data_IF_451862640119
#
_entry.id   IF_451862640119
#
_cell.length_a   1.000
_cell.length_b   1.000
_cell.length_c   1.000
_cell.angle_alpha   90.00
_cell.angle_beta   90.00
_cell.angle_gamma   90.00
#
_symmetry.space_group_name_H-M   'P 1'
#
loop_
_entity.id
_entity.type
_entity.pdbx_description
1 polymer ?
#
# COMPACT_ATOMS: atom_id res chain seq x y z
N UNK A 1 7.60 -4.44 -24.77
CA UNK A 1 7.62 -3.91 -24.05
C UNK A 1 6.85 -4.91 -22.52
N UNK A 2 7.23 -5.08 -21.60
CA UNK A 2 6.80 -5.43 -20.00
C UNK A 2 6.09 -4.90 -19.11
N UNK A 3 4.92 -5.23 -18.59
CA UNK A 3 4.59 -3.91 -17.50
C UNK A 3 4.09 -5.11 -16.24
N UNK A 4 4.70 -4.74 -15.08
CA UNK A 4 4.43 -5.79 -13.96
C UNK A 4 2.96 -4.31 -13.24
N UNK A 5 2.20 -5.42 -12.86
CA UNK A 5 1.34 -5.31 -12.28
C UNK A 5 1.15 -5.94 -10.49
N UNK A 6 1.09 -4.64 -9.79
CA UNK A 6 1.05 -5.74 -8.23
C UNK A 6 -0.35 -5.74 -7.66
N UNK A 7 -1.02 -6.98 -7.26
CA UNK A 7 -2.23 -7.19 -6.77
C UNK A 7 -2.46 -7.35 -5.41
N UNK A 8 -2.78 -6.86 -4.28
CA UNK A 8 -3.10 -7.30 -3.03
C UNK A 8 -4.56 -7.64 -3.25
N UNK A 9 -4.48 -8.91 -2.32
CA UNK A 9 -5.70 -9.99 -2.41
C UNK A 9 -5.95 -10.36 -0.65
N UNK A 10 -6.92 -9.76 0.15
CA UNK A 10 -7.03 -9.41 1.11
C UNK A 10 -8.54 -10.39 1.95
N UNK A 11 -8.13 -11.60 2.58
CA UNK A 11 -8.85 -12.32 3.49
C UNK A 11 -9.78 -13.05 2.44
N UNK A 12 -11.06 -13.68 2.70
CA UNK A 12 -12.24 -14.32 1.95
C UNK A 12 -11.84 -13.87 0.54
N UNK A 13 -11.59 -12.62 -0.42
CA UNK A 13 -11.10 -12.52 -1.87
C UNK A 13 -10.06 -13.29 -2.05
N UNK A 14 -9.44 -14.00 -1.52
CA UNK A 14 -8.44 -15.15 -2.04
C UNK A 14 -9.22 -15.96 -2.46
N UNK A 15 -10.13 -16.02 -2.29
CA UNK A 15 -11.64 -17.37 -2.84
C UNK A 15 -11.51 -17.12 -4.31
N UNK A 16 -11.34 -15.84 -4.96
CA UNK A 16 -11.66 -15.42 -6.01
C UNK A 16 -10.35 -15.30 -6.72
N UNK A 17 -9.56 -15.88 -6.66
CA UNK A 17 -7.94 -15.43 -7.44
C UNK A 17 -8.19 -16.16 -9.08
N UNK A 18 -8.47 -17.47 -9.12
CA UNK A 18 -8.91 -17.96 -10.08
C UNK A 18 -9.91 -16.86 -11.23
N UNK A 19 -11.03 -16.23 -10.64
CA UNK A 19 -11.52 -15.15 -11.70
C UNK A 19 -10.86 -14.10 -11.65
N UNK A 20 -10.02 -13.48 -10.79
CA UNK A 20 -9.30 -12.28 -11.21
C UNK A 20 -8.22 -12.62 -11.94
N UNK A 21 -7.48 -13.89 -12.13
CA UNK A 21 -6.75 -13.68 -13.51
C UNK A 21 -7.48 -14.28 -14.58
N UNK A 22 -8.27 -15.30 -14.21
CA UNK A 22 -9.25 -14.92 -15.93
C UNK A 22 -10.04 -13.54 -16.32
N UNK A 23 -10.63 -12.83 -15.28
CA UNK A 23 -10.67 -11.39 -15.49
C UNK A 23 -9.49 -10.56 -16.46
N UNK A 24 -8.37 -10.32 -15.52
CA UNK A 24 -7.13 -9.71 -16.12
C UNK A 24 -7.00 -10.46 -17.56
N UNK A 25 -6.99 -11.85 -17.88
CA UNK A 25 -6.37 -12.24 -19.12
C UNK A 25 -7.18 -11.92 -20.04
N UNK A 26 -8.70 -11.67 -20.11
CA UNK A 26 -10.03 -11.41 -20.75
C UNK A 26 -9.94 -10.28 -21.18
N UNK A 27 -9.56 -9.39 -19.97
CA UNK A 27 -9.27 -7.89 -20.44
C UNK A 27 -8.13 -7.47 -21.22
N UNK A 28 -6.83 -8.15 -21.82
CA UNK A 28 -6.15 -8.25 -23.02
C UNK A 28 -6.28 -8.92 -23.83
N UNK A 29 -7.01 -9.55 -24.13
CA UNK A 29 -7.95 -10.47 -25.15
C UNK A 29 -8.69 -10.07 -25.86
N UNK A 30 -9.73 -8.76 -25.27
CA UNK A 30 -10.88 -8.16 -25.79
C UNK A 30 -10.16 -7.15 -26.65
N UNK A 31 -10.31 -7.78 -28.10
CA UNK A 31 -10.87 -7.16 -29.37
C UNK A 31 -11.82 -5.89 -28.98
N UNK A 32 -11.18 -4.69 -28.44
CA UNK A 32 -11.96 -3.38 -28.37
C UNK A 32 -11.36 -2.87 -29.74
N UNK A 33 -12.18 -2.79 -30.59
CA UNK A 33 -11.76 -1.86 -31.98
C UNK A 33 -10.90 -0.91 -31.93
N UNK A 34 -10.86 -0.37 -31.26
CA UNK A 34 -9.56 1.17 -31.49
C UNK A 34 -7.97 0.62 -30.96
N UNK A 35 -7.37 0.56 -31.80
CA UNK A 35 -5.93 0.34 -31.55
C UNK A 35 -5.46 -0.20 -30.52
N UNK A 36 -5.94 -1.80 -29.85
CA UNK A 36 -5.63 -2.69 -28.83
C UNK A 36 -4.34 -2.63 -28.67
N UNK A 37 -3.74 -2.13 -27.76
CA UNK A 37 -2.22 -2.85 -27.46
C UNK A 37 -2.48 -4.03 -27.39
N UNK A 38 -2.25 -4.81 -27.98
CA UNK A 38 -2.18 -7.01 -27.50
C UNK A 38 -1.44 -6.82 -26.70
N UNK A 39 -2.07 -7.39 -25.41
CA UNK A 39 -1.06 -7.31 -24.71
C UNK A 39 -0.58 -9.14 -23.94
N UNK A 40 -0.19 -9.78 -23.50
CA UNK A 40 0.04 -11.12 -23.37
C UNK A 40 0.21 -11.52 -21.74
N UNK A 41 -0.79 -12.07 -20.44
CA UNK A 41 0.00 -11.75 -19.66
C UNK A 41 1.17 -13.10 -19.57
N UNK A 42 2.71 -13.32 -18.91
CA UNK A 42 3.88 -13.83 -19.44
C UNK A 42 3.81 -14.45 -18.27
N UNK A 43 3.67 -14.41 -17.29
CA UNK A 43 3.75 -15.02 -15.96
C UNK A 43 3.27 -14.18 -14.52
N UNK A 44 2.03 -14.90 -13.28
CA UNK A 44 2.11 -14.64 -12.57
C UNK A 44 2.37 -15.04 -11.59
N UNK A 45 2.68 -14.28 -10.47
CA UNK A 45 3.56 -14.52 -9.82
C UNK A 45 3.26 -14.55 -8.02
N UNK A 46 3.44 -15.14 -7.19
CA UNK A 46 2.86 -14.47 -5.51
C UNK A 46 4.40 -13.78 -4.18
N UNK A 47 4.27 -13.07 -4.15
CA UNK A 47 5.29 -12.40 -3.31
C UNK A 47 5.04 -12.81 -1.80
N UNK A 48 6.12 -13.76 -1.14
CA UNK A 48 5.89 -13.60 0.30
C UNK A 48 6.44 -12.92 0.85
N UNK A 49 6.71 -12.74 2.49
CA UNK A 49 7.12 -11.56 3.17
C UNK A 49 8.42 -11.16 3.41
N UNK A 50 9.53 -12.01 2.33
CA UNK A 50 10.70 -11.91 2.36
C UNK A 50 11.40 -11.66 1.30
N UNK A 51 9.76 -11.25 0.25
CA UNK A 51 9.88 -10.36 -1.14
C UNK A 51 10.51 -11.69 -2.13
N UNK A 52 10.44 -12.60 -1.89
CA UNK A 52 10.61 -13.95 -2.32
C UNK A 52 9.42 -13.88 -3.60
N UNK A 53 9.48 -14.56 -4.64
CA UNK A 53 8.47 -14.69 -5.66
C UNK A 53 8.35 -16.29 -6.08
N UNK A 54 7.35 -16.69 -6.13
CA UNK A 54 6.95 -18.02 -6.96
C UNK A 54 5.55 -17.95 -7.16
N UNK A 55 6.09 -18.20 -8.91
CA UNK A 55 5.04 -18.59 -10.10
C UNK A 55 4.02 -19.06 -9.52
N UNK A 56 2.77 -19.04 -10.10
CA UNK A 56 1.31 -19.38 -9.61
C UNK A 56 0.67 -20.44 -10.92
N UNK A 57 1.00 -21.62 -10.70
CA UNK A 57 0.13 -22.39 -11.31
C UNK A 57 -1.39 -22.75 -10.85
N UNK A 58 -2.02 -22.59 -11.50
CA UNK A 58 -3.33 -22.98 -11.66
C UNK A 58 -3.73 -24.24 -12.83
N UNK A 59 -4.09 -24.93 -11.65
CA UNK A 59 -4.66 -26.21 -12.09
C UNK A 59 -6.32 -26.29 -11.77
N UNK A 60 -6.25 -27.21 -13.19
CA UNK A 60 -8.43 -26.97 -13.76
C UNK A 60 -9.23 -27.40 -12.66
N UNK A 61 -9.11 -28.09 -11.89
CA UNK A 61 -9.88 -28.22 -10.27
C UNK A 61 -9.37 -27.71 -9.15
N UNK A 62 -8.44 -26.93 -8.66
CA UNK A 62 -8.14 -26.10 -7.61
C UNK A 62 -8.49 -24.84 -7.70
N UNK A 63 -9.47 -24.31 -6.85
CA UNK A 63 -9.50 -23.10 -6.63
C UNK A 63 -8.27 -22.31 -6.13
N UNK A 64 -7.02 -22.98 -5.60
CA UNK A 64 -6.03 -22.36 -5.48
C UNK A 64 -4.65 -22.52 -6.35
N UNK A 65 -4.03 -21.85 -6.82
CA UNK A 65 -2.94 -22.11 -7.07
C UNK A 65 -1.89 -22.72 -6.61
N UNK A 66 -1.03 -23.40 -7.20
CA UNK A 66 0.04 -23.78 -6.42
C UNK A 66 1.20 -23.02 -6.62
N UNK A 67 1.93 -22.92 -5.23
CA UNK A 67 3.09 -21.66 -5.06
C UNK A 67 2.48 -20.58 -4.09
N UNK A 68 1.07 -20.28 -3.87
CA UNK A 68 0.52 -19.53 -3.41
C UNK A 68 1.11 -19.37 -2.23
N UNK A 69 1.63 -17.62 -1.75
CA UNK A 69 1.53 -17.76 -0.34
C UNK A 69 1.43 -16.66 0.05
N UNK A 70 0.94 -16.76 1.50
CA UNK A 70 0.15 -15.68 2.23
C UNK A 70 0.81 -14.72 3.49
N UNK A 71 0.76 -13.61 3.38
CA UNK A 71 0.90 -12.61 4.25
C UNK A 71 0.66 -12.42 5.47
N UNK A 72 1.00 -13.01 6.49
CA UNK A 72 0.08 -12.27 7.81
C UNK A 72 0.81 -11.23 8.41
N UNK A 73 -0.45 -10.17 8.87
CA UNK A 73 0.40 -9.08 9.85
C UNK A 73 1.26 -9.47 11.16
N UNK A 74 1.05 -11.09 11.86
CA UNK A 74 2.30 -11.16 12.42
C UNK A 74 3.54 -11.60 12.05
N UNK A 75 3.70 -12.15 10.80
CA UNK A 75 4.93 -12.31 10.24
C UNK A 75 5.41 -11.05 9.92
N UNK A 76 4.70 -10.05 9.39
CA UNK A 76 4.92 -8.81 8.82
C UNK A 76 5.92 -8.27 10.06
N UNK A 77 5.36 -8.13 11.62
CA UNK A 77 5.80 -7.64 12.18
C UNK A 77 6.98 -8.35 12.77
N UNK A 78 7.07 -9.45 12.90
CA UNK A 78 8.02 -10.42 13.38
C UNK A 78 9.45 -9.91 12.67
N UNK A 79 9.37 -9.57 11.11
CA UNK A 79 10.10 -9.91 10.25
C UNK A 79 11.09 -8.55 10.38
N UNK A 80 9.96 -7.23 10.89
CA UNK A 80 10.63 -6.44 10.94
C UNK A 80 11.36 -5.68 12.47
N UNK A 81 12.26 -5.18 12.12
CA UNK A 81 12.82 -4.70 13.25
C UNK A 81 12.14 -3.43 13.97
N UNK A 82 11.56 -3.18 15.45
CA UNK A 82 11.12 -1.70 15.14
C UNK A 82 12.04 -0.50 15.07
N UNK A 83 11.65 0.66 14.49
CA UNK A 83 12.36 1.52 14.36
C UNK A 83 12.27 2.25 15.93
N UNK A 84 13.80 2.68 16.00
CA UNK A 84 13.55 2.94 17.53
C UNK A 84 12.60 4.29 18.18
N UNK A 85 12.83 5.54 16.42
CA UNK A 85 12.43 6.87 17.32
C UNK A 85 12.28 7.40 15.89
N UNK A 86 13.05 6.99 14.76
CA UNK A 86 12.63 7.34 13.39
C UNK A 86 12.62 6.67 12.03
N UNK A 87 11.68 6.71 11.19
CA UNK A 87 11.72 6.27 10.39
C UNK A 87 11.23 7.24 8.85
N UNK A 88 12.07 6.74 7.33
CA UNK A 88 11.85 7.23 6.52
C UNK A 88 10.70 6.69 5.35
N UNK A 89 9.57 7.52 4.80
CA UNK A 89 8.03 7.27 4.37
C UNK A 89 8.70 7.56 2.49
N UNK A 90 8.65 7.07 2.01
CA UNK A 90 8.54 7.73 0.61
C UNK A 90 7.59 6.84 -0.23
N UNK A 91 6.22 8.07 -0.75
CA UNK A 91 5.08 7.50 -1.50
C UNK A 91 5.92 7.27 -2.89
N UNK A 92 5.20 6.33 -3.76
CA UNK A 92 5.54 5.84 -5.20
C UNK A 92 4.51 5.99 -6.18
N UNK A 93 3.45 6.18 -5.63
CA UNK A 93 2.16 6.72 -6.37
C UNK A 93 1.78 8.14 -5.17
N UNK A 94 0.52 9.36 -6.34
CA UNK A 94 0.43 9.94 -5.15
C UNK A 94 -0.48 9.72 -4.04
N UNK A 95 -0.41 10.35 -3.21
CA UNK A 95 -1.08 10.67 -1.83
C UNK A 95 -2.47 11.30 -2.06
N UNK A 96 -3.96 10.55 -1.59
CA UNK A 96 -4.38 11.78 -1.49
C UNK A 96 -5.37 11.54 -0.40
N UNK A 97 -4.87 12.38 0.76
CA UNK A 97 -5.67 12.78 1.75
C UNK A 97 -6.38 13.95 1.81
N UNK A 98 -7.66 13.29 2.57
CA UNK A 98 -8.73 14.78 2.42
C UNK A 98 -8.85 14.94 3.94
N UNK A 99 -9.06 16.04 4.35
CA UNK A 99 -10.00 16.83 5.23
C UNK A 99 -10.72 17.74 4.90
N UNK A 100 -11.64 17.81 5.38
CA UNK A 100 -13.15 18.94 5.64
C UNK A 100 -13.51 18.84 4.01
N UNK A 101 -13.67 17.94 3.27
CA UNK A 101 -14.16 18.05 1.75
C UNK A 101 -12.52 18.34 0.72
N UNK A 102 -11.97 18.93 1.26
CA UNK A 102 -10.29 19.34 0.70
C UNK A 102 -9.42 18.16 0.59
N UNK A 103 -8.52 18.25 -0.54
CA UNK A 103 -7.11 17.41 -0.40
C UNK A 103 -5.93 18.24 -0.08
N UNK A 104 -5.13 17.69 0.97
CA UNK A 104 -4.16 18.02 1.72
C UNK A 104 -3.24 18.03 0.89
N UNK A 105 -2.46 19.62 0.49
CA UNK A 105 -1.47 19.64 -0.38
C UNK A 105 -0.28 19.66 0.20
N UNK A 106 -0.12 19.70 1.59
CA UNK A 106 1.06 19.27 2.39
C UNK A 106 1.00 17.90 3.04
N UNK A 107 2.35 17.30 3.44
CA UNK A 107 1.92 15.91 4.35
C UNK A 107 1.73 16.36 5.55
N UNK A 108 1.33 15.44 6.18
CA UNK A 108 0.89 15.71 7.34
C UNK A 108 0.93 14.15 7.97
N UNK A 109 1.55 13.70 9.26
CA UNK A 109 1.71 12.47 9.83
C UNK A 109 -0.24 12.12 9.91
N UNK A 110 -1.03 13.25 10.99
CA UNK A 110 -1.89 12.64 11.83
C UNK A 110 -2.94 12.43 10.75
N UNK A 111 -3.48 12.97 9.59
CA UNK A 111 -4.06 12.78 8.62
C UNK A 111 -3.92 11.58 7.55
N UNK A 112 -2.63 11.42 7.64
CA UNK A 112 -2.35 10.15 6.58
C UNK A 112 -2.42 9.08 7.64
N UNK A 113 -2.07 8.80 8.72
CA UNK A 113 -1.92 7.59 9.74
C UNK A 113 -3.33 7.35 10.43
N UNK A 114 -4.68 8.31 10.47
CA UNK A 114 -5.42 8.16 10.37
C UNK A 114 -6.53 7.80 9.72
N UNK A 115 -5.82 7.70 8.16
CA UNK A 115 -7.05 7.68 6.88
C UNK A 115 -6.43 6.41 7.10
N UNK A 116 -5.38 5.83 6.81
CA UNK A 116 -4.61 4.34 6.73
C UNK A 116 -5.24 3.48 7.69
N UNK A 117 -5.00 3.61 9.21
CA UNK A 117 -6.31 3.22 10.31
C UNK A 117 -7.50 2.71 10.09
N UNK A 118 -7.90 3.46 9.54
CA UNK A 118 -9.44 3.86 8.94
C UNK A 118 -9.51 2.63 7.72
N UNK A 119 -8.56 2.48 7.02
CA UNK A 119 -8.35 1.74 5.77
C UNK A 119 -7.94 -0.11 6.10
N UNK A 120 -7.14 0.05 7.00
CA UNK A 120 -6.89 -1.15 7.64
C UNK A 120 -7.88 -1.73 8.59
N UNK A 121 -8.86 -0.88 9.49
CA UNK A 121 -9.99 -1.60 10.01
C UNK A 121 -11.09 -1.79 8.92
N UNK A 122 -11.51 -0.83 8.14
CA UNK A 122 -12.01 -1.56 7.04
C UNK A 122 -12.28 -3.18 6.60
N UNK A 123 -10.38 -3.24 6.23
CA UNK A 123 -10.30 -4.24 5.34
C UNK A 123 -10.66 -5.31 6.14
N UNK A 124 -10.41 -5.37 7.62
CA UNK A 124 -10.44 -6.21 8.34
C UNK A 124 -11.71 -6.52 8.49
N UNK A 125 -12.27 -5.77 8.14
CA UNK A 125 -14.04 -6.01 8.72
C UNK A 125 -14.84 -6.56 7.82
N UNK A 126 -14.80 -6.19 6.44
CA UNK A 126 -15.10 -6.41 5.58
C UNK A 126 -14.55 -7.47 4.90
N UNK A 127 -13.58 -8.20 4.96
CA UNK A 127 -13.01 -9.30 4.22
C UNK A 127 -12.05 -9.86 5.56
N UNK A 128 -12.00 -9.92 6.89
CA UNK A 128 -11.96 -11.29 7.75
C UNK A 128 -13.21 -11.05 8.39
N UNK A 129 -13.88 -10.11 8.94
CA UNK A 129 -15.14 -10.36 9.65
C UNK A 129 -15.00 -10.18 11.13
N UNK A 130 -13.85 -9.54 11.28
CA UNK A 130 -13.30 -8.91 12.67
C UNK A 130 -13.11 -7.26 13.00
N UNK A 131 -13.57 -6.80 13.63
CA UNK A 131 -13.27 -5.42 14.22
C UNK A 131 -11.97 -5.70 14.76
N UNK A 132 -11.79 -4.47 14.87
CA UNK A 132 -9.96 -4.15 15.24
C UNK A 132 -10.01 -3.72 16.48
N UNK A 133 -9.87 -4.06 17.75
CA UNK A 133 -9.89 -3.68 18.64
C UNK A 133 -8.84 -2.39 19.50
N UNK A 134 -8.98 -1.19 19.05
CA UNK A 134 -7.84 -0.22 18.43
C UNK A 134 -8.36 1.04 19.60
N UNK A 135 -8.26 1.82 20.28
CA UNK A 135 -8.29 3.24 20.86
C UNK A 135 -8.07 4.15 20.20
N UNK A 136 -8.85 4.27 18.37
CA UNK A 136 -8.92 5.38 17.59
C UNK A 136 -8.84 7.06 18.54
N UNK A 137 -9.12 6.70 19.43
CA UNK A 137 -9.10 8.38 20.27
C UNK A 137 -7.74 8.28 20.92
N UNK A 138 -7.29 7.67 21.14
CA UNK A 138 -5.67 7.87 21.80
C UNK A 138 -4.95 7.98 20.54
N UNK A 139 -4.75 7.17 19.47
CA UNK A 139 -3.83 6.84 18.34
C UNK A 139 -3.95 8.62 18.09
N UNK A 140 -5.03 8.90 17.41
CA UNK A 140 -5.65 10.30 16.83
C UNK A 140 -4.52 11.12 17.44
N UNK A 141 -4.39 11.05 18.76
CA UNK A 141 -4.14 12.05 19.90
C UNK A 141 -2.45 11.97 19.87
N UNK A 142 -2.07 11.00 19.78
CA UNK A 142 -0.24 10.26 19.98
C UNK A 142 0.41 10.77 18.19
N UNK A 143 -0.78 10.75 17.23
CA UNK A 143 -0.53 11.00 15.97
C UNK A 143 -0.19 12.38 15.66
N UNK A 144 -0.65 13.36 16.63
CA UNK A 144 -0.51 14.58 16.49
C UNK A 144 0.99 15.27 17.20
N UNK A 145 1.46 14.51 18.07
CA UNK A 145 2.94 14.54 18.82
C UNK A 145 4.09 13.73 17.69
N UNK A 146 3.83 13.43 16.62
CA UNK A 146 4.78 12.75 15.75
C UNK A 146 5.62 14.01 14.67
N UNK A 147 6.53 14.01 14.75
CA UNK A 147 7.04 15.01 13.50
C UNK A 147 7.19 14.59 12.38
N UNK A 148 6.28 15.04 11.40
CA UNK A 148 7.21 14.97 9.86
C UNK A 148 7.88 16.10 9.08
N UNK A 149 8.87 15.85 8.86
CA UNK A 149 9.81 16.64 7.77
C UNK A 149 9.71 16.09 6.50
N UNK A 150 8.65 16.77 5.55
CA UNK A 150 8.45 16.45 4.18
C UNK A 150 8.87 17.44 3.59
N UNK A 151 9.85 17.79 3.89
CA UNK A 151 11.29 18.80 2.98
C UNK A 151 11.05 18.05 1.18
N UNK A 152 10.90 17.07 1.03
CA UNK A 152 11.01 16.22 0.15
C UNK A 152 9.93 15.66 -0.57
N UNK A 153 8.90 16.03 -0.20
CA UNK A 153 7.12 16.01 -0.87
C UNK A 153 6.64 17.27 -1.57
N UNK A 154 6.13 16.94 -2.38
CA UNK A 154 5.40 17.98 -3.51
C UNK A 154 4.12 17.13 -4.40
N UNK A 155 3.47 18.44 -4.49
CA UNK A 155 2.04 17.97 -4.69
C UNK A 155 2.16 17.87 -6.65
N UNK A 156 1.95 16.99 -7.31
CA UNK A 156 1.53 16.64 -8.43
C UNK A 156 0.45 16.52 -9.08
N UNK A 157 0.25 17.55 -10.27
CA UNK A 157 -0.76 17.04 -11.38
C UNK A 157 -0.51 16.91 -12.86
N UNK A 158 -1.44 15.49 -12.66
CA UNK A 158 -0.83 14.77 -14.45
C UNK A 158 -1.90 15.76 -15.60
N UNK A 159 -1.44 15.95 -16.44
CA UNK A 159 -2.24 16.76 -17.38
C UNK A 159 -3.12 16.22 -17.97
N UNK A 160 -3.09 15.11 -18.57
CA UNK A 160 -3.97 14.43 -18.96
C UNK A 160 -5.18 13.14 -18.12
N UNK A 161 -4.86 13.14 -17.03
CA UNK A 161 -6.15 12.71 -16.15
C UNK A 161 -6.25 12.81 -15.07
N UNK A 162 -6.54 12.68 -13.96
CA UNK A 162 -7.43 12.56 -12.69
C UNK A 162 -6.33 12.31 -11.70
N UNK A 163 -5.17 11.95 -11.80
CA UNK A 163 -3.51 11.49 -11.53
C UNK A 163 -3.53 12.68 -10.51
N UNK A 164 -3.67 12.95 -9.06
CA UNK A 164 -2.80 14.51 -8.54
C UNK A 164 -2.66 13.73 -7.18
N UNK A 165 -2.17 14.31 -6.15
CA UNK A 165 -1.66 14.27 -5.30
C UNK A 165 -0.41 14.47 -5.00
N UNK A 166 -0.02 14.28 -3.48
CA UNK A 166 1.54 14.09 -2.64
C UNK A 166 2.64 13.14 -3.31
N UNK A 167 3.92 13.17 -3.89
CA UNK A 167 4.51 12.47 -4.22
C UNK A 167 5.95 12.80 -3.18
N UNK A 168 7.32 12.27 -3.03
CA UNK A 168 8.57 12.00 -2.71
C UNK A 168 8.82 11.72 -1.10
N UNK A 169 9.25 12.16 -0.30
CA UNK A 169 9.81 11.46 0.65
C UNK A 169 9.59 12.55 2.31
N UNK A 170 9.35 11.60 2.84
CA UNK A 170 8.94 12.61 4.16
C UNK A 170 9.58 11.60 5.63
N UNK A 171 10.96 12.65 6.46
CA UNK A 171 11.18 11.72 8.06
C UNK A 171 10.29 11.93 8.86
N UNK A 172 9.49 10.39 9.16
CA UNK A 172 8.97 10.81 10.86
C UNK A 172 9.85 10.88 11.90
N UNK A 173 9.22 11.38 12.82
CA UNK A 173 10.50 11.15 14.46
C UNK A 173 9.27 11.43 15.29
N UNK A 174 9.94 10.54 16.06
CA UNK A 174 9.13 10.54 17.57
C UNK A 174 8.59 8.98 17.97
N UNK A 175 7.52 8.60 18.86
CA UNK A 175 6.85 7.79 19.39
C UNK A 175 6.21 7.08 18.43
N UNK A 176 6.44 6.50 17.65
CA UNK A 176 6.31 5.12 16.46
C UNK A 176 5.70 3.84 16.87
N UNK A 177 6.12 3.71 18.26
CA UNK A 177 5.77 1.85 18.64
C UNK A 177 4.45 2.23 17.95
N UNK A 178 3.30 2.11 18.26
CA UNK A 178 1.75 1.92 18.30
C UNK A 178 1.40 2.16 16.70
N UNK A 179 2.23 2.99 15.77
CA UNK A 179 2.02 2.94 14.33
C UNK A 179 2.01 2.53 13.54
N UNK A 180 3.53 1.47 14.03
CA UNK A 180 4.64 0.90 13.52
C UNK A 180 3.72 -0.38 12.74
N UNK A 181 3.23 -0.78 12.96
CA UNK A 181 2.26 -2.68 12.56
C UNK A 181 1.20 -1.86 11.51
N UNK A 182 0.85 -0.94 11.47
CA UNK A 182 -0.06 -0.04 10.29
C UNK A 182 0.90 0.48 9.39
N UNK A 183 1.94 0.83 9.34
CA UNK A 183 2.83 1.71 8.75
C UNK A 183 3.07 0.24 7.70
N UNK A 184 3.90 -0.64 8.45
CA UNK A 184 3.93 -2.13 7.75
C UNK A 184 3.10 -2.37 6.91
N UNK A 185 1.95 -2.25 7.34
CA UNK A 185 0.67 -3.28 6.40
C UNK A 185 0.26 -2.18 5.46
N UNK A 186 0.52 -1.14 5.13
CA UNK A 186 0.32 0.23 4.48
C UNK A 186 0.97 0.00 3.69
N UNK A 187 2.24 -0.22 3.85
CA UNK A 187 3.05 -0.45 2.25
C UNK A 187 2.30 -1.52 1.22
N UNK A 188 1.27 -2.73 1.82
CA UNK A 188 0.75 -3.80 1.20
C UNK A 188 -0.83 -3.15 0.62
N UNK A 189 -1.13 -2.40 1.81
CA UNK A 189 -2.65 -1.60 1.31
C UNK A 189 -2.64 -0.14 0.54
N UNK A 190 -1.75 0.43 0.75
CA UNK A 190 -1.57 2.05 0.20
C UNK A 190 -2.93 3.09 0.78
N UNK A 191 -2.67 4.18 1.21
CA UNK A 191 -3.60 5.03 1.65
C UNK A 191 -4.07 6.15 0.90
N UNK A 192 -5.01 6.29 1.70
CA UNK A 192 -5.81 7.51 1.09
C UNK A 192 -7.41 7.46 -0.25
N UNK A 193 -7.12 8.44 -1.07
CA UNK A 193 -8.40 8.05 -1.81
C UNK A 193 -7.81 8.04 -2.95
N UNK A 194 -8.19 6.42 -3.64
CA UNK A 194 -7.92 5.84 -4.78
C UNK A 194 -6.87 4.60 -4.39
N UNK A 195 -6.74 4.45 -3.34
CA UNK A 195 -5.67 3.32 -2.81
C UNK A 195 -6.01 1.75 -3.38
N UNK A 196 -7.59 1.78 -3.77
CA UNK A 196 -8.05 0.17 -4.98
C UNK A 196 -6.96 0.03 -6.01
N UNK A 197 -7.10 1.58 -6.48
CA UNK A 197 -6.72 1.56 -8.00
C UNK A 197 -4.83 2.00 -8.04
N UNK A 198 -4.28 1.76 -6.78
CA UNK A 198 -3.01 1.79 -6.54
C UNK A 198 -2.46 3.20 -6.28
N UNK A 199 -3.73 4.21 -5.96
CA UNK A 199 -2.38 5.44 -5.77
C UNK A 199 -2.00 5.15 -3.98
N UNK A 200 -1.47 6.03 -3.57
CA UNK A 200 -0.61 6.26 -2.10
C UNK A 200 -0.04 5.31 -1.72
N UNK A 201 0.57 4.07 -2.31
CA UNK A 201 1.49 3.22 -2.21
C UNK A 201 2.69 4.10 -1.78
N UNK A 202 3.64 3.64 -0.66
CA UNK A 202 4.34 3.84 -0.01
C UNK A 202 5.18 2.93 0.08
N UNK A 203 6.81 3.11 0.50
CA UNK A 203 7.38 2.26 1.04
C UNK A 203 8.52 2.89 2.52
N UNK A 204 8.27 2.66 3.35
CA UNK A 204 9.50 2.64 4.59
C UNK A 204 11.02 2.16 4.33
N UNK A 205 11.62 2.76 4.70
CA UNK A 205 12.90 2.59 4.84
C UNK A 205 13.81 3.27 6.21
N UNK A 206 14.69 2.28 6.67
CA UNK A 206 15.34 3.25 7.80
C UNK A 206 16.36 4.23 7.31
N UNK A 207 16.66 5.03 8.85
CA UNK A 207 16.99 6.36 8.33
C UNK A 207 18.65 5.87 8.82
N UNK A 208 19.67 6.13 7.95
CA UNK A 208 20.75 5.99 8.48
C UNK A 208 21.14 6.86 9.84
N UNK A 209 21.54 5.98 11.03
CA UNK A 209 22.13 6.69 12.17
C UNK A 209 23.36 7.97 12.27
N UNK A 210 22.93 8.78 12.34
CA UNK A 210 24.22 9.79 12.13
C UNK A 210 24.41 11.12 10.92
N UNK A 211 23.66 11.04 10.02
CA UNK A 211 23.98 12.18 8.58
C UNK A 211 22.02 12.63 8.59
N UNK A 212 22.31 13.83 8.78
CA UNK A 212 21.38 14.93 7.87
C UNK A 212 20.86 14.11 7.15
N UNK A 213 20.03 14.25 6.51
CA UNK A 213 19.40 13.08 5.13
C UNK A 213 20.19 13.02 3.66
N UNK A 214 19.74 12.73 2.99
CA UNK A 214 20.61 13.13 1.23
C UNK A 214 20.30 14.52 1.14
N UNK A 215 21.45 15.04 0.79
CA UNK A 215 21.17 16.56 -0.31
C UNK A 215 21.23 15.21 -1.27
N UNK A 216 20.05 15.75 -2.39
CA UNK A 216 19.79 15.88 -3.16
C UNK A 216 19.64 17.04 -4.05
#
# INVERSE_FOLDING_TARGET
>A
MTVELGLVVVGTAMNYLSAFRNSVIRMFRAETGMDALAAEVVALESEGCSGFRSPLIFENESPWPVGFSTISADDLIALNTHPSDRIGLRFISPLRVAREGRFLRSFSFSPFVRTLLRRISSLAYYYYGSALEMDFQRLARMSETVIANGKGMQWVSWKHGPLEGIVGSAMLSGDLTDFFPALLLGEYFSCGKGAAFGLGRYELFPTPEGEGGPQW
#
